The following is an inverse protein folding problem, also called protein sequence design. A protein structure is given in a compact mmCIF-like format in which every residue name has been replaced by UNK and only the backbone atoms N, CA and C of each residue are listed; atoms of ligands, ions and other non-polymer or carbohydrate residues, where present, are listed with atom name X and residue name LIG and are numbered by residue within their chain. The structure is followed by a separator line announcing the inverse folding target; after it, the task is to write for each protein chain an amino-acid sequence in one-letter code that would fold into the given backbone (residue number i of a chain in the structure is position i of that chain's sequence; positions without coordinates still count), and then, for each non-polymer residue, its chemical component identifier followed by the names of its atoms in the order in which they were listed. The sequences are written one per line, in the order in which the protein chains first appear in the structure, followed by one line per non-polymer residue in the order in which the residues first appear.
data_IF_604680740003
#
_entry.id   IF_604680740003
#
_cell.length_a   1.000
_cell.length_b   1.000
_cell.length_c   1.000
_cell.angle_alpha   90.00
_cell.angle_beta   90.00
_cell.angle_gamma   90.00
#
_symmetry.space_group_name_H-M   'P 1'
#
loop_
_entity.id
_entity.type
_entity.pdbx_description
1 polymer ?
#
# COMPACT_ATOMS: atom_id res chain seq x y z
N UNK A 1 -3.14 -5.85 -8.83
CA UNK A 1 -3.02 -4.63 -9.58
C UNK A 1 -3.00 -3.41 -9.63
N UNK A 2 -2.37 -2.74 -9.09
CA UNK A 2 -3.06 -1.62 -8.22
C UNK A 2 -2.71 -0.19 -9.47
N UNK A 3 -2.66 -0.23 -10.83
CA UNK A 3 -2.57 0.48 -11.62
C UNK A 3 -4.18 0.51 -12.49
N UNK A 4 -4.81 0.24 -11.32
CA UNK A 4 -6.31 1.06 -11.95
C UNK A 4 -7.12 2.10 -11.62
N UNK A 5 -6.72 3.04 -12.17
CA UNK A 5 -6.97 4.20 -12.46
C UNK A 5 -8.59 4.05 -12.50
N UNK A 6 -9.51 4.80 -12.37
CA UNK A 6 -11.43 4.60 -12.24
C UNK A 6 -11.51 4.75 -13.81
N UNK A 7 -10.53 5.09 -14.51
CA UNK A 7 -11.01 4.04 -16.42
C UNK A 7 -11.42 2.83 -16.19
N UNK A 8 -10.00 1.89 -15.28
CA UNK A 8 -10.94 0.28 -15.45
C UNK A 8 -11.89 -0.05 -15.00
N UNK A 9 -12.16 1.27 -13.88
CA UNK A 9 -13.58 0.60 -13.29
C UNK A 9 -14.77 1.24 -14.21
N UNK A 10 -14.48 1.91 -14.97
CA UNK A 10 -15.20 2.36 -15.90
C UNK A 10 -16.20 1.38 -17.10
N UNK A 11 -14.64 0.57 -17.36
CA UNK A 11 -14.77 0.18 -18.46
C UNK A 11 -15.50 -0.98 -18.20
N UNK A 12 -15.20 -1.88 -16.67
CA UNK A 12 -15.87 -3.23 -16.00
C UNK A 12 -17.87 -2.31 -15.97
N UNK A 13 -18.11 -1.65 -16.09
CA UNK A 13 -19.64 -1.01 -15.56
C UNK A 13 -20.07 -0.59 -16.87
N UNK A 14 -20.41 -1.46 -17.67
CA UNK A 14 -21.25 -1.58 -18.99
C UNK A 14 -22.35 -0.07 -18.96
N UNK A 15 -22.99 -0.27 -17.40
CA UNK A 15 -24.17 0.67 -17.12
C UNK A 15 -23.28 2.26 -17.43
N UNK A 16 -22.20 2.23 -16.95
CA UNK A 16 -21.54 4.01 -16.81
C UNK A 16 -21.37 4.51 -18.12
N UNK A 17 -20.31 3.60 -18.64
CA UNK A 17 -20.08 3.73 -20.13
C UNK A 17 -20.59 4.93 -21.24
N UNK A 18 -22.47 5.05 -20.99
CA UNK A 18 -23.11 5.82 -21.73
C UNK A 18 -23.21 7.04 -21.26
N UNK A 19 -22.95 7.34 -19.93
CA UNK A 19 -22.58 8.58 -18.59
C UNK A 19 -21.21 9.03 -19.24
N UNK A 20 -20.36 8.34 -19.29
CA UNK A 20 -18.87 8.71 -19.40
C UNK A 20 -18.54 9.23 -21.05
N UNK A 21 -19.13 8.05 -21.98
CA UNK A 21 -19.41 9.09 -23.33
C UNK A 21 -19.58 10.22 -23.50
N UNK A 22 -20.70 10.68 -22.95
CA UNK A 22 -21.28 12.00 -22.75
C UNK A 22 -20.71 12.92 -21.92
N UNK A 23 -19.89 12.31 -20.85
CA UNK A 23 -19.57 13.58 -20.42
C UNK A 23 -17.82 13.78 -21.12
N UNK A 24 -17.41 13.29 -22.11
CA UNK A 24 -16.08 13.15 -22.77
C UNK A 24 -16.36 13.74 -24.01
N UNK A 25 -17.79 13.43 -25.20
CA UNK A 25 -17.74 13.70 -25.99
C UNK A 25 -17.32 15.18 -26.58
N UNK A 26 -16.76 16.17 -25.50
CA UNK A 26 -16.36 16.94 -26.25
C UNK A 26 -14.54 17.62 -25.85
N UNK A 27 -14.17 16.24 -25.27
CA UNK A 27 -12.63 15.86 -24.83
C UNK A 27 -11.73 15.36 -25.57
N UNK A 28 -10.77 16.26 -26.25
CA UNK A 28 -10.04 15.37 -27.08
C UNK A 28 -8.58 14.58 -26.15
N UNK A 29 -8.53 13.16 -26.39
CA UNK A 29 -7.39 12.39 -25.62
C UNK A 29 -6.31 13.12 -25.21
N UNK A 30 -6.15 13.34 -23.84
CA UNK A 30 -4.82 13.75 -23.30
C UNK A 30 -3.65 12.97 -23.48
N UNK A 31 -3.46 11.97 -23.54
CA UNK A 31 -2.32 11.30 -24.29
C UNK A 31 -2.11 11.47 -25.38
N UNK A 32 -0.68 11.95 -25.98
CA UNK A 32 -0.19 12.04 -27.35
C UNK A 32 0.17 11.12 -28.30
N UNK A 33 -0.04 11.68 -29.72
CA UNK A 33 0.06 10.59 -30.50
C UNK A 33 1.31 9.29 -30.30
N UNK A 34 2.28 10.26 -30.03
CA UNK A 34 3.59 9.84 -29.76
C UNK A 34 3.90 8.68 -28.78
N UNK A 35 3.18 9.06 -27.34
CA UNK A 35 3.20 8.44 -26.70
C UNK A 35 2.41 6.88 -26.50
N UNK A 36 0.93 6.79 -27.05
CA UNK A 36 0.28 5.85 -28.00
C UNK A 36 1.03 4.77 -28.80
N UNK A 37 1.83 5.57 -29.73
CA UNK A 37 2.77 4.43 -30.54
C UNK A 37 4.24 4.02 -29.91
N UNK A 38 4.38 4.78 -29.13
CA UNK A 38 5.40 4.13 -28.29
C UNK A 38 4.99 2.96 -27.40
N UNK A 39 3.67 3.05 -26.37
CA UNK A 39 3.36 2.40 -25.97
C UNK A 39 2.81 1.09 -26.06
N UNK A 40 2.00 1.58 -27.35
CA UNK A 40 1.51 -0.13 -28.52
C UNK A 40 2.83 -0.64 -28.58
N UNK A 41 4.09 -0.25 -29.24
CA UNK A 41 4.98 -1.00 -29.55
C UNK A 41 5.93 -1.40 -28.23
N UNK A 42 6.23 -1.12 -27.41
CA UNK A 42 6.49 -1.79 -25.99
C UNK A 42 5.73 -3.06 -25.48
N UNK A 43 4.19 -2.97 -25.92
CA UNK A 43 3.72 -3.75 -25.44
C UNK A 43 3.49 -4.80 -27.09
N UNK A 44 3.74 -4.54 -28.16
CA UNK A 44 3.30 -5.89 -29.06
C UNK A 44 4.99 -6.25 -29.07
N UNK A 45 5.94 -5.65 -29.19
CA UNK A 45 7.61 -6.25 -29.05
C UNK A 45 7.48 -7.49 -27.42
N UNK A 46 6.53 -7.36 -26.93
CA UNK A 46 6.42 -8.20 -25.27
C UNK A 46 7.62 -7.35 -24.23
N UNK A 47 7.92 -6.65 -24.89
CA UNK A 47 8.70 -6.17 -23.41
C UNK A 47 7.76 -5.51 -21.88
N UNK A 48 6.13 -5.54 -22.32
CA UNK A 48 5.90 -4.82 -21.51
C UNK A 48 5.29 -6.29 -20.53
N UNK A 49 5.44 -7.48 -20.97
CA UNK A 49 5.26 -8.84 -20.05
C UNK A 49 6.98 -9.14 -19.28
N UNK A 50 7.67 -9.06 -20.22
CA UNK A 50 9.17 -9.25 -19.75
C UNK A 50 9.33 -7.87 -18.07
N UNK A 51 8.87 -6.62 -18.51
CA UNK A 51 8.87 -5.80 -17.55
C UNK A 51 8.15 -6.11 -15.82
N UNK A 52 6.84 -6.76 -16.50
CA UNK A 52 6.14 -7.26 -15.36
C UNK A 52 6.29 -8.50 -15.02
N UNK A 53 6.96 -9.57 -15.25
CA UNK A 53 7.09 -10.51 -14.69
C UNK A 53 8.71 -10.44 -13.52
N UNK A 54 9.29 -9.13 -14.45
CA UNK A 54 10.64 -9.08 -13.82
C UNK A 54 10.28 -8.06 -12.19
N UNK A 55 9.33 -7.37 -12.56
CA UNK A 55 8.54 -6.35 -11.33
C UNK A 55 7.73 -7.28 -10.65
N UNK A 56 7.29 -8.57 -10.85
CA UNK A 56 6.51 -9.22 -10.61
C UNK A 56 7.58 -10.39 -9.11
N UNK A 57 8.42 -10.69 -9.63
CA UNK A 57 9.49 -11.44 -8.91
C UNK A 57 10.30 -10.61 -8.21
N UNK A 58 10.62 -9.07 -8.17
CA UNK A 58 11.26 -8.02 -7.23
C UNK A 58 10.95 -7.80 -6.16
N UNK A 59 9.20 -7.84 -6.36
CA UNK A 59 8.29 -7.33 -5.35
C UNK A 59 7.69 -8.44 -4.45
N UNK A 60 7.64 -9.94 -4.94
CA UNK A 60 7.32 -10.68 -4.19
C UNK A 60 8.50 -10.79 -3.45
N UNK A 61 9.97 -10.85 -3.68
CA UNK A 61 11.19 -11.19 -2.77
C UNK A 61 10.90 -9.69 -2.12
N UNK A 62 10.63 -9.08 -1.80
CA UNK A 62 10.17 -7.49 -0.86
C UNK A 62 9.03 -8.11 -0.07
N UNK A 63 8.16 -8.13 -0.29
CA UNK A 63 6.95 -9.20 0.32
C UNK A 63 7.11 -10.12 1.22
N UNK A 64 8.18 -11.13 0.78
CA UNK A 64 7.82 -11.95 1.59
C UNK A 64 9.08 -12.01 2.49
N UNK A 65 10.27 -10.90 2.67
CA UNK A 65 11.13 -10.50 3.46
C UNK A 65 10.17 -9.63 4.47
N UNK A 66 9.16 -8.69 3.65
CA UNK A 66 8.89 -7.89 5.08
C UNK A 66 7.66 -8.90 5.54
N UNK A 67 6.74 -9.66 5.13
CA UNK A 67 5.89 -10.39 5.88
C UNK A 67 7.02 -11.32 6.96
N UNK A 68 7.56 -12.17 6.87
CA UNK A 68 9.05 -12.81 7.82
C UNK A 68 9.58 -11.88 8.91
N UNK A 69 9.58 -10.88 8.50
CA UNK A 69 10.20 -9.60 9.76
C UNK A 69 8.74 -9.52 10.34
N UNK A 70 7.43 -8.88 9.88
CA UNK A 70 6.65 -8.81 10.74
C UNK A 70 6.35 -9.90 11.45
N UNK A 71 6.62 -10.69 11.44
CA UNK A 71 5.74 -12.25 12.19
C UNK A 71 6.37 -12.20 12.78
N UNK A 72 8.11 -11.99 12.81
CA UNK A 72 9.11 -12.21 13.33
C UNK A 72 9.38 -10.90 14.84
N UNK A 73 8.76 -9.93 14.25
CA UNK A 73 8.89 -8.72 15.59
C UNK A 73 7.32 -8.56 15.83
N UNK A 74 6.58 -8.60 15.60
CA UNK A 74 5.05 -8.53 15.84
C UNK A 74 4.41 -9.91 16.21
N UNK A 75 3.99 -10.41 17.43
CA UNK A 75 3.46 -11.16 18.22
C UNK A 75 1.78 -10.53 17.34
N UNK A 76 1.12 -12.04 17.02
CA UNK A 76 -0.07 -12.03 16.18
C UNK A 76 -1.18 -11.33 17.32
N UNK A 77 -0.87 -11.11 18.74
CA UNK A 77 -1.86 -10.91 19.68
C UNK A 77 -2.07 -9.38 19.52
N UNK A 78 -1.14 -8.61 18.98
CA UNK A 78 -0.58 -6.76 18.71
C UNK A 78 -0.77 -6.60 17.60
N UNK A 79 -0.70 -7.45 16.67
CA UNK A 79 -0.86 -6.81 14.89
C UNK A 79 -1.40 -8.24 13.87
N UNK A 80 -2.58 -7.20 13.61
CA UNK A 80 -3.15 -8.62 12.41
C UNK A 80 -2.80 -7.45 10.98
N UNK A 81 -2.36 -9.16 10.32
CA UNK A 81 -1.78 -8.41 8.86
C UNK A 81 -3.03 -8.98 7.73
N UNK A 82 -3.60 -7.70 6.68
CA UNK A 82 -4.22 -7.95 5.76
C UNK A 82 -3.98 -7.19 4.43
N UNK A 83 -4.26 -7.80 3.57
CA UNK A 83 -4.36 -7.00 2.13
C UNK A 83 -2.63 -7.56 1.66
N UNK A 84 -2.45 -8.83 2.11
CA UNK A 84 -0.98 -9.48 1.80
C UNK A 84 -1.45 -9.78 0.09
N UNK A 85 -2.13 -10.29 -0.29
CA UNK A 85 -2.14 -10.78 -1.65
C UNK A 85 -2.45 -9.89 -2.64
N UNK A 86 -2.39 -8.83 -2.37
CA UNK A 86 -1.88 -7.93 -3.87
C UNK A 86 -1.49 -6.52 -3.79
N UNK A 87 -0.74 -5.54 -4.35
CA UNK A 87 -0.19 -4.43 -4.02
C UNK A 87 0.94 -4.46 -4.08
N UNK A 88 1.32 -3.35 -3.28
CA UNK A 88 3.24 -2.94 -2.87
C UNK A 88 2.98 -2.39 -1.53
N UNK A 89 1.86 -2.85 -1.01
CA UNK A 89 1.84 -2.19 0.71
C UNK A 89 0.80 -3.63 1.01
N UNK A 90 1.09 -3.50 2.82
CA UNK A 90 0.22 -4.69 3.81
C UNK A 90 -0.81 -3.82 4.91
N UNK A 91 -1.33 -4.14 4.71
CA UNK A 91 -2.13 -3.08 6.05
C UNK A 91 -2.10 -4.06 7.35
N UNK A 92 -2.04 -3.32 8.14
CA UNK A 92 -1.36 -3.81 9.88
C UNK A 92 -2.03 -3.38 10.59
N UNK A 93 -3.33 -3.93 11.49
CA UNK A 93 -3.97 -3.26 12.20
C UNK A 93 -3.44 -3.84 13.54
N UNK A 94 -3.79 -2.59 14.18
CA UNK A 94 -3.11 -2.78 16.12
C UNK A 94 -4.10 -3.17 16.56
N UNK A 95 -3.78 -3.91 17.63
CA UNK A 95 -4.59 -4.53 18.56
C UNK A 95 -4.50 -4.20 19.67
N UNK A 96 -2.73 -3.68 20.20
CA UNK A 96 -2.27 -3.25 21.35
C UNK A 96 -3.25 -1.91 22.56
N UNK A 97 -2.83 -1.71 23.10
CA UNK A 97 -3.31 -0.18 23.99
C UNK A 97 -2.90 0.94 23.66
N UNK A 98 -1.97 1.48 22.93
CA UNK A 98 -1.34 2.52 22.42
C UNK A 98 -2.55 2.89 21.47
N UNK A 99 -2.72 4.15 21.09
CA UNK A 99 -4.04 5.45 20.79
C UNK A 99 -3.03 5.28 18.89
N UNK A 100 -3.66 5.44 18.06
CA UNK A 100 -3.57 5.83 16.24
C UNK A 100 -2.54 7.14 16.25
N UNK A 101 -3.33 8.18 17.13
CA UNK A 101 -2.33 9.49 17.33
C UNK A 101 -0.83 9.13 17.65
N UNK A 102 -0.70 8.49 18.68
CA UNK A 102 0.59 8.34 19.86
C UNK A 102 1.38 7.55 18.61
N UNK A 103 0.76 6.02 18.05
CA UNK A 103 1.59 5.63 17.12
C UNK A 103 2.14 6.98 15.83
N UNK A 104 1.07 7.12 15.34
CA UNK A 104 1.48 8.31 14.22
C UNK A 104 2.68 9.26 14.64
N UNK A 105 2.36 9.48 15.77
CA UNK A 105 3.35 10.71 16.33
C UNK A 105 4.83 10.14 16.45
N UNK A 106 4.77 9.63 17.10
CA UNK A 106 6.16 8.19 17.15
C UNK A 106 7.03 8.02 15.78
N UNK A 107 6.17 7.83 14.91
CA UNK A 107 6.63 7.27 13.38
C UNK A 107 6.92 8.57 13.25
N UNK A 108 6.56 9.61 13.00
CA UNK A 108 6.62 10.61 12.43
C UNK A 108 8.57 11.29 13.07
N UNK A 109 8.09 11.01 14.59
CA UNK A 109 9.43 11.98 15.32
C UNK A 109 10.51 10.73 14.86
N UNK A 110 10.51 9.91 14.47
CA UNK A 110 11.30 8.84 13.90
C UNK A 110 11.88 8.85 12.21
N UNK A 111 11.14 9.58 11.77
CA UNK A 111 11.40 9.85 10.20
C UNK A 111 10.72 8.61 9.44
N UNK A 112 9.60 7.99 10.35
CA UNK A 112 9.48 6.54 9.51
C UNK A 112 7.58 6.77 9.25
N UNK A 113 7.22 7.60 8.59
CA UNK A 113 5.90 8.28 8.17
C UNK A 113 4.76 6.82 7.82
N UNK A 114 4.32 6.65 8.97
CA UNK A 114 2.82 5.80 8.90
C UNK A 114 1.68 6.25 8.77
N UNK A 115 1.03 5.70 7.21
CA UNK A 115 -0.28 6.23 6.84
C UNK A 115 -1.53 5.65 7.36
N UNK A 116 -2.62 6.23 8.34
CA UNK A 116 -3.41 5.82 8.92
C UNK A 116 -4.38 5.45 7.84
N UNK A 117 -5.23 4.23 7.58
CA UNK A 117 -6.51 4.26 6.89
C UNK A 117 -7.50 5.03 7.36
N UNK A 118 -7.82 5.71 8.74
CA UNK A 118 -8.57 6.47 9.02
C UNK A 118 -9.51 7.52 8.75
N UNK A 119 -8.72 8.36 7.47
CA UNK A 119 -8.86 9.51 6.89
C UNK A 119 -9.23 8.78 5.44
N UNK A 120 -9.98 7.59 4.73
CA UNK A 120 -10.26 7.10 4.15
C UNK A 120 -11.63 6.37 4.38
N UNK A 121 -12.19 7.07 5.57
CA UNK A 121 -13.42 6.55 5.78
C UNK A 121 -14.08 8.09 6.00
N UNK A 122 -15.50 8.01 5.12
CA UNK A 122 -16.00 9.22 5.30
C UNK A 122 -16.88 8.66 7.06
N UNK A 123 -17.37 7.30 7.05
CA UNK A 123 -17.92 7.50 8.69
C UNK A 123 -17.10 6.28 9.17
N UNK A 124 -16.14 6.42 10.29
CA UNK A 124 -15.90 5.54 11.20
C UNK A 124 -16.40 4.23 11.67
N UNK A 125 -16.66 3.09 11.22
CA UNK A 125 -17.09 2.07 11.73
C UNK A 125 -17.07 1.40 13.65
N UNK A 126 -18.26 1.15 14.23
CA UNK A 126 -18.30 1.65 15.56
C UNK A 126 -16.84 0.63 16.33
N UNK A 127 -16.52 -0.30 15.26
CA UNK A 127 -15.30 -1.32 15.60
C UNK A 127 -13.91 -0.76 15.37
N UNK A 128 -13.88 0.31 14.75
CA UNK A 128 -12.84 0.50 14.00
C UNK A 128 -11.36 0.51 14.89
N UNK A 129 -10.28 -0.13 14.73
CA UNK A 129 -9.10 -0.04 15.17
C UNK A 129 -8.30 0.41 14.07
N UNK A 130 -6.92 0.78 14.96
CA UNK A 130 -5.97 1.67 14.01
C UNK A 130 -5.14 0.31 13.62
N UNK A 131 -5.26 1.38 12.09
CA UNK A 131 -5.27 0.42 10.56
C UNK A 131 -4.31 1.04 9.55
N UNK A 132 -2.80 0.47 9.87
CA UNK A 132 -1.91 1.58 8.99
C UNK A 132 -1.48 0.80 7.82
N UNK A 133 -0.94 1.83 6.94
CA UNK A 133 -0.84 0.92 5.49
C UNK A 133 0.90 1.03 5.42
N UNK A 134 1.34 -0.15 5.44
CA UNK A 134 2.41 -0.53 5.25
C UNK A 134 2.96 -0.60 3.81
N UNK A 135 3.71 0.31 2.93
CA UNK A 135 4.46 0.43 1.76
C UNK A 135 5.81 -0.26 1.75
N UNK A 136 6.34 -1.33 0.60
CA UNK A 136 7.87 -1.64 0.72
C UNK A 136 8.09 -1.40 -0.46
N UNK A 137 7.33 -1.05 -1.57
CA UNK A 137 7.81 -0.41 -2.76
C UNK A 137 9.51 0.09 -2.71
N UNK A 138 9.58 0.79 -2.07
CA UNK A 138 10.78 2.09 -1.78
C UNK A 138 11.68 1.50 -0.98
N UNK A 139 11.63 -0.17 -0.29
CA UNK A 139 12.82 -0.41 0.50
C UNK A 139 13.33 -1.37 -0.37
N UNK A 140 14.40 -1.59 -0.46
CA UNK A 140 15.24 -2.70 -0.70
C UNK A 140 15.10 -3.90 0.63
N UNK A 141 15.15 -4.92 0.14
CA UNK A 141 15.51 -6.75 0.95
C UNK A 141 15.90 -6.31 2.18
N UNK A 142 17.49 -5.90 1.41
CA UNK A 142 18.57 -5.69 2.78
C UNK A 142 17.81 -4.62 4.10
N UNK A 143 17.10 -3.45 3.56
CA UNK A 143 17.10 -3.04 4.59
C UNK A 143 15.34 -3.13 5.35
N UNK A 144 14.40 -3.72 4.79
CA UNK A 144 13.36 -4.29 4.94
C UNK A 144 13.41 -4.78 7.02
N UNK A 145 14.42 -5.69 7.07
CA UNK A 145 14.73 -5.84 8.54
C UNK A 145 15.29 -5.25 9.62
N UNK A 146 15.64 -3.86 9.45
CA UNK A 146 15.73 -2.69 10.15
C UNK A 146 15.10 -1.74 10.19
N UNK A 147 14.29 -1.73 9.45
CA UNK A 147 12.66 -0.74 9.22
C UNK A 147 11.82 -1.41 10.05
N UNK A 148 11.70 -2.80 10.13
CA UNK A 148 10.51 -2.94 10.66
C UNK A 148 10.92 -3.22 12.06
N UNK A 149 12.20 -3.84 12.04
CA UNK A 149 12.94 -3.97 13.41
C UNK A 149 12.50 -2.16 14.26
N UNK A 150 13.05 -1.62 13.68
CA UNK A 150 12.95 -0.13 14.53
C UNK A 150 11.05 0.22 14.82
N UNK A 151 10.58 -0.21 13.56
CA UNK A 151 9.21 0.01 13.80
C UNK A 151 8.48 -0.53 14.81
N UNK A 152 8.67 -1.87 15.22
CA UNK A 152 8.51 -2.86 16.19
C UNK A 152 8.74 -2.11 18.11
N UNK A 153 10.39 -1.96 17.80
CA UNK A 153 10.73 -1.31 19.09
C UNK A 153 10.84 0.27 19.49
N UNK A 154 10.43 0.80 18.31
CA UNK A 154 10.20 2.25 18.63
C UNK A 154 8.81 3.22 18.47
N UNK A 155 8.33 2.35 18.08
CA UNK A 155 6.86 3.18 17.33
C UNK A 155 5.73 2.50 17.97
N UNK A 156 5.83 1.02 17.88
CA UNK A 156 4.60 0.09 18.72
C UNK A 156 5.11 -0.67 20.15
N UNK A 157 6.68 -0.39 20.20
CA UNK A 157 6.47 -0.47 21.42
C UNK A 157 6.23 0.85 22.46
N UNK A 158 5.09 -0.46 23.97
CA UNK A 158 4.56 -0.31 25.08
C UNK A 158 5.23 0.46 26.08
N UNK A 159 5.04 1.88 26.16
CA UNK A 159 6.09 2.47 27.51
C UNK A 159 6.58 1.30 28.55
N UNK A 160 7.56 1.29 28.68
CA UNK A 160 8.13 0.48 30.02
C UNK A 160 7.19 1.25 30.62
N UNK A 161 6.77 0.11 32.23
CA UNK A 161 5.55 1.12 33.35
C UNK A 161 6.90 1.75 33.94
N UNK A 162 6.70 3.16 34.05
CA UNK A 162 7.54 3.30 34.89
C UNK A 162 7.55 2.77 36.10
N UNK A 163 8.57 2.20 36.43
CA UNK A 163 8.79 1.61 37.99
C UNK A 163 9.01 2.80 39.00
N UNK A 164 7.99 3.53 39.56
CA UNK A 164 7.67 3.93 40.98
C UNK A 164 8.68 3.61 42.09
#
# INVERSE_FOLDING_TARGET
LGLVGSEMCIRDRMALLPRFERLIDNYSCPVSRIEQAILTDFIKQGYFEKHLNRMRKIYKGKHDCMMEQLQKYFPEKILEISGDNAGLYVLIRYLGPQTEEEILRRAQTLGMPLKSLKGYYQNLPCHYLPTFLLGFANLSEETIPDAIRSLSEKVFASPKPYLL
#
